data_IF_395307551983
#
_entry.id   IF_395307551983
#
_cell.length_a   1.000
_cell.length_b   1.000
_cell.length_c   1.000
_cell.angle_alpha   90.00
_cell.angle_beta   90.00
_cell.angle_gamma   90.00
#
_symmetry.space_group_name_H-M   'P 1'
#
loop_
_entity.id
_entity.type
_entity.pdbx_description
1 polymer ?
#
# COMPACT_ATOMS: atom_id res chain seq x y z
N UNK A 1 -16.28 -35.85 -21.30
CA UNK A 1 -14.96 -35.79 -21.66
C UNK A 1 -14.27 -34.30 -21.53
N UNK A 2 -13.06 -34.88 -20.96
CA UNK A 2 -12.25 -33.27 -20.55
C UNK A 2 -11.19 -33.31 -21.16
N UNK A 3 -10.96 -31.74 -21.49
CA UNK A 3 -9.78 -31.06 -22.75
C UNK A 3 -9.24 -30.45 -22.16
N UNK A 4 -7.98 -30.59 -21.86
CA UNK A 4 -6.91 -29.67 -21.54
C UNK A 4 -6.28 -28.83 -22.80
N UNK A 5 -6.20 -27.57 -23.00
CA UNK A 5 -5.46 -26.64 -23.82
C UNK A 5 -3.80 -27.10 -23.81
N UNK A 6 -3.52 -26.94 -22.01
CA UNK A 6 -2.28 -27.14 -22.41
C UNK A 6 -1.78 -27.80 -20.80
N UNK A 7 0.05 -27.70 -20.60
CA UNK A 7 -0.19 -27.86 -19.29
C UNK A 7 0.13 -26.91 -18.66
N UNK A 8 -0.20 -26.93 -17.16
CA UNK A 8 0.09 -26.51 -16.61
C UNK A 8 1.16 -26.38 -15.60
N UNK A 9 2.17 -25.41 -14.86
CA UNK A 9 2.76 -25.13 -14.02
C UNK A 9 2.83 -26.50 -13.14
N UNK A 10 1.95 -26.89 -12.51
CA UNK A 10 2.34 -27.77 -11.34
C UNK A 10 1.02 -29.27 -11.98
N UNK A 11 1.77 -30.44 -11.67
CA UNK A 11 0.62 -31.93 -12.29
C UNK A 11 -0.25 -31.83 -11.14
N UNK A 12 -0.63 -31.38 -10.35
CA UNK A 12 -1.82 -31.58 -9.49
C UNK A 12 -2.75 -30.71 -9.98
N UNK A 13 -2.78 -29.45 -10.72
CA UNK A 13 -2.96 -28.85 -11.26
C UNK A 13 -4.28 -29.59 -12.62
N UNK A 14 -3.50 -30.29 -13.77
CA UNK A 14 -4.03 -30.94 -14.61
C UNK A 14 -4.64 -32.22 -13.82
N UNK A 15 -4.38 -33.08 -12.92
CA UNK A 15 -4.80 -34.04 -12.65
C UNK A 15 -6.22 -33.98 -11.30
N UNK A 16 -6.46 -32.40 -11.20
CA UNK A 16 -7.71 -31.61 -10.98
C UNK A 16 -8.34 -31.74 -11.98
N UNK A 17 -8.14 -31.01 -12.90
CA UNK A 17 -8.78 -31.21 -14.20
C UNK A 17 -9.10 -32.39 -14.83
N UNK A 18 -8.42 -33.60 -14.90
CA UNK A 18 -8.52 -34.66 -15.57
C UNK A 18 -9.91 -35.23 -14.45
N UNK A 19 -9.64 -35.06 -12.94
CA UNK A 19 -10.39 -35.45 -11.75
C UNK A 19 -12.14 -34.83 -11.89
N UNK A 20 -12.16 -34.13 -13.06
CA UNK A 20 -13.75 -33.23 -13.25
C UNK A 20 -14.27 -34.04 -14.08
N UNK A 21 -13.78 -35.46 -15.09
CA UNK A 21 -13.97 -36.32 -15.55
C UNK A 21 -13.92 -37.81 -14.26
N UNK A 22 -15.18 -38.61 -15.58
CA UNK A 22 -14.97 -40.29 -15.06
C UNK A 22 -15.51 -40.30 -13.21
N UNK A 23 -16.40 -39.50 -12.67
CA UNK A 23 -17.09 -39.36 -11.15
C UNK A 23 -17.53 -40.44 -10.91
N UNK A 24 -17.74 -40.85 -9.68
CA UNK A 24 -18.47 -42.00 -9.24
C UNK A 24 -17.56 -43.68 -9.95
N UNK A 25 -16.77 -43.18 -11.06
CA UNK A 25 -16.88 -44.65 -11.66
C UNK A 25 -17.38 -44.45 -12.88
N UNK A 26 -18.32 -43.27 -13.30
CA UNK A 26 -18.83 -42.88 -14.37
C UNK A 26 -17.33 -43.36 -15.53
N UNK A 27 -17.46 -43.62 -16.79
CA UNK A 27 -17.19 -43.46 -17.88
C UNK A 27 -16.72 -42.29 -17.83
N UNK A 28 -14.79 -41.80 -18.26
CA UNK A 28 -14.73 -40.67 -18.96
C UNK A 28 -13.31 -40.42 -19.42
N UNK A 29 -13.23 -39.72 -20.32
CA UNK A 29 -12.14 -39.41 -21.25
C UNK A 29 -11.42 -38.11 -20.58
N UNK A 30 -10.25 -38.01 -20.97
CA UNK A 30 -9.59 -36.57 -20.84
C UNK A 30 -8.45 -37.12 -21.37
N UNK A 31 -8.07 -35.54 -22.24
CA UNK A 31 -6.91 -35.52 -23.17
C UNK A 31 -6.21 -34.12 -23.25
N UNK A 32 -5.16 -33.98 -23.60
CA UNK A 32 -4.32 -32.64 -22.80
C UNK A 32 -3.79 -32.63 -24.64
N UNK A 33 -3.91 -30.81 -24.78
CA UNK A 33 -3.40 -30.66 -26.62
C UNK A 33 -2.65 -30.01 -25.78
N UNK A 34 -1.04 -29.95 -26.45
CA UNK A 34 0.33 -29.61 -25.93
C UNK A 34 1.16 -28.89 -27.05
N UNK A 35 1.22 -27.08 -27.35
CA UNK A 35 2.54 -26.62 -28.41
C UNK A 35 3.58 -27.01 -28.05
N UNK A 36 4.13 -27.21 -28.92
CA UNK A 36 6.08 -26.54 -28.06
C UNK A 36 6.23 -24.98 -28.28
N UNK A 37 5.03 -24.51 -28.44
CA UNK A 37 4.97 -22.80 -28.36
C UNK A 37 4.77 -22.79 -26.87
N UNK A 38 3.95 -23.48 -26.45
CA UNK A 38 3.51 -22.81 -25.07
C UNK A 38 4.49 -22.94 -24.28
N UNK A 39 4.30 -21.86 -23.17
CA UNK A 39 4.63 -21.04 -22.04
C UNK A 39 6.27 -22.14 -21.39
N UNK A 40 5.70 -23.53 -21.44
CA UNK A 40 6.35 -24.52 -20.88
C UNK A 40 7.43 -25.64 -21.84
N UNK A 41 6.83 -25.50 -22.74
CA UNK A 41 7.64 -25.91 -23.70
C UNK A 41 8.83 -24.94 -24.40
N UNK A 42 8.42 -23.84 -24.24
CA UNK A 42 9.16 -22.62 -24.69
C UNK A 42 10.38 -22.22 -23.56
N UNK A 43 10.18 -22.51 -22.33
CA UNK A 43 11.08 -22.25 -20.94
C UNK A 43 11.91 -23.42 -20.39
N UNK A 44 11.28 -24.64 -20.91
CA UNK A 44 12.12 -25.96 -20.57
C UNK A 44 12.31 -26.88 -21.71
N UNK A 45 11.87 -26.34 -22.82
CA UNK A 45 12.09 -27.54 -24.08
C UNK A 45 13.83 -27.54 -24.28
N UNK A 46 14.34 -28.81 -24.24
CA UNK A 46 15.65 -28.78 -24.41
C UNK A 46 16.25 -28.56 -25.66
N UNK A 47 16.89 -27.19 -26.40
CA UNK A 47 17.62 -27.13 -27.56
C UNK A 47 17.80 -28.76 -28.24
N UNK A 48 18.34 -29.54 -27.74
CA UNK A 48 17.93 -31.01 -28.60
C UNK A 48 16.60 -31.28 -28.78
N UNK A 49 15.41 -31.12 -28.15
CA UNK A 49 14.28 -31.49 -29.05
C UNK A 49 14.09 -30.64 -29.88
N UNK A 50 14.24 -29.22 -30.15
CA UNK A 50 14.02 -28.48 -31.21
C UNK A 50 14.97 -28.98 -32.03
N UNK A 51 16.15 -29.23 -32.45
CA UNK A 51 17.31 -29.95 -33.22
C UNK A 51 16.72 -30.70 -33.84
N UNK A 52 16.10 -32.12 -32.70
CA UNK A 52 15.56 -33.33 -33.44
C UNK A 52 14.33 -32.93 -34.43
N UNK A 53 13.03 -32.45 -33.53
CA UNK A 53 12.09 -31.50 -34.70
C UNK A 53 12.39 -30.70 -36.12
N UNK A 54 13.30 -29.89 -36.18
CA UNK A 54 13.62 -29.43 -37.30
C UNK A 54 14.61 -30.05 -37.89
N UNK A 55 15.15 -31.22 -37.47
CA UNK A 55 16.07 -32.33 -38.46
C UNK A 55 15.30 -33.10 -39.08
N UNK A 56 13.92 -33.46 -37.99
CA UNK A 56 13.00 -34.70 -38.46
C UNK A 56 12.10 -34.33 -39.65
N UNK A 57 11.90 -33.02 -39.69
CA UNK A 57 11.23 -32.70 -40.91
C UNK A 57 9.37 -33.02 -40.23
N UNK A 58 8.80 -33.17 -39.25
CA UNK A 58 7.75 -33.78 -38.64
C UNK A 58 7.07 -32.42 -39.55
N UNK A 59 5.65 -32.72 -40.07
CA UNK A 59 4.89 -31.53 -40.41
C UNK A 59 3.93 -30.90 -39.06
N UNK A 60 3.39 -29.45 -40.07
CA UNK A 60 3.09 -28.52 -38.62
C UNK A 60 1.61 -29.48 -38.43
N UNK A 61 1.27 -30.17 -39.16
CA UNK A 61 -0.75 -30.09 -39.16
C UNK A 61 -0.54 -31.54 -38.83
N UNK A 62 0.27 -32.29 -38.12
CA UNK A 62 0.49 -33.90 -37.65
C UNK A 62 0.46 -33.85 -36.26
N UNK A 63 -0.40 -34.51 -35.63
CA UNK A 63 -0.51 -34.61 -33.71
C UNK A 63 0.61 -35.68 -33.40
N UNK A 64 1.88 -35.36 -32.67
CA UNK A 64 2.75 -35.97 -32.12
C UNK A 64 2.50 -36.95 -31.20
N UNK A 65 2.17 -38.06 -30.85
CA UNK A 65 2.55 -38.65 -29.78
C UNK A 65 3.33 -39.36 -29.60
N UNK A 66 4.69 -38.91 -28.85
CA UNK A 66 5.66 -39.47 -28.24
C UNK A 66 5.71 -39.50 -26.81
N UNK A 67 6.44 -40.62 -26.47
CA UNK A 67 6.47 -40.79 -24.83
C UNK A 67 7.67 -40.26 -24.58
N UNK A 68 8.65 -40.12 -25.08
CA UNK A 68 9.92 -39.08 -25.24
C UNK A 68 9.63 -37.59 -24.81
N UNK A 69 8.73 -36.78 -25.51
CA UNK A 69 8.19 -35.93 -25.05
C UNK A 69 6.98 -35.43 -23.94
N UNK A 70 6.69 -36.48 -23.86
CA UNK A 70 5.86 -36.59 -22.54
C UNK A 70 6.70 -36.70 -21.21
N UNK A 71 7.98 -37.58 -21.66
CA UNK A 71 9.05 -37.25 -20.57
C UNK A 71 9.06 -36.02 -19.89
N UNK A 72 9.83 -35.49 -21.29
CA UNK A 72 10.39 -34.24 -20.99
C UNK A 72 9.53 -32.97 -20.28
N UNK A 73 7.88 -32.72 -20.95
CA UNK A 73 7.30 -32.28 -20.21
C UNK A 73 7.15 -32.52 -18.23
N UNK A 74 6.85 -33.93 -18.37
CA UNK A 74 7.00 -33.98 -16.68
C UNK A 74 8.06 -33.80 -16.27
N UNK A 75 9.47 -33.51 -16.85
CA UNK A 75 10.37 -33.62 -16.06
C UNK A 75 10.31 -32.01 -16.09
N UNK A 76 9.91 -31.23 -16.66
CA UNK A 76 9.67 -29.41 -16.93
C UNK A 76 9.11 -29.34 -15.84
N UNK A 77 7.95 -30.00 -15.93
CA UNK A 77 6.79 -29.60 -14.54
C UNK A 77 7.35 -29.92 -13.56
N UNK A 78 8.06 -30.94 -13.11
CA UNK A 78 8.91 -31.23 -12.01
C UNK A 78 10.14 -30.32 -11.15
N UNK A 79 10.63 -29.83 -12.74
CA UNK A 79 11.34 -28.38 -12.27
C UNK A 79 11.06 -27.48 -11.59
N UNK A 80 9.96 -26.88 -12.60
CA UNK A 80 9.34 -25.15 -12.07
C UNK A 80 8.14 -26.06 -10.16
N UNK A 81 7.78 -27.01 -10.35
CA UNK A 81 7.60 -27.02 -8.66
C UNK A 81 8.47 -27.15 -7.87
N UNK A 82 9.54 -27.52 -7.98
CA UNK A 82 11.01 -27.71 -7.34
C UNK A 82 11.15 -26.45 -7.41
N UNK A 83 11.56 -25.31 -8.15
CA UNK A 83 11.44 -24.50 -8.26
C UNK A 83 10.17 -23.34 -7.28
N UNK A 84 9.47 -23.34 -7.37
CA UNK A 84 8.40 -22.84 -6.87
C UNK A 84 8.16 -23.21 -5.31
N UNK A 85 8.50 -24.42 -5.33
CA UNK A 85 8.90 -24.66 -3.70
C UNK A 85 10.31 -24.44 -2.74
N UNK A 86 11.17 -24.29 -3.54
CA UNK A 86 12.43 -23.32 -2.54
C UNK A 86 11.82 -22.05 -2.76
N UNK A 87 11.38 -21.30 -3.86
CA UNK A 87 11.46 -20.08 -3.74
C UNK A 87 10.25 -19.94 -2.28
N UNK A 88 9.03 -20.67 -1.96
CA UNK A 88 8.30 -20.83 -1.44
C UNK A 88 8.70 -20.89 0.41
N UNK A 89 9.89 -22.33 0.03
CA UNK A 89 10.59 -22.08 1.65
C UNK A 89 11.34 -20.69 1.55
N UNK A 90 12.41 -20.21 0.73
CA UNK A 90 12.97 -18.70 1.16
C UNK A 90 12.11 -17.87 1.79
N UNK A 91 10.94 -17.69 1.14
CA UNK A 91 10.03 -16.69 1.41
C UNK A 91 9.61 -16.90 3.08
N UNK A 92 8.77 -18.24 3.35
CA UNK A 92 8.51 -18.73 4.64
C UNK A 92 9.94 -18.64 5.81
N UNK A 93 11.31 -18.79 5.40
CA UNK A 93 12.17 -18.63 6.25
C UNK A 93 12.46 -16.84 6.54
N UNK A 94 12.47 -16.08 5.56
CA UNK A 94 12.58 -14.85 5.79
C UNK A 94 11.11 -13.96 6.59
N UNK A 95 9.88 -14.74 6.67
CA UNK A 95 8.71 -14.77 7.71
C UNK A 95 9.01 -15.32 8.64
N UNK A 96 9.66 -16.19 8.63
CA UNK A 96 9.94 -17.10 10.23
C UNK A 96 10.69 -15.79 10.74
N UNK A 97 11.74 -15.52 10.54
CA UNK A 97 12.16 -13.98 11.04
C UNK A 97 11.34 -13.10 11.64
N UNK A 98 10.55 -12.42 10.75
CA UNK A 98 9.46 -11.60 11.28
C UNK A 98 8.22 -12.24 11.91
N UNK A 99 7.93 -12.97 12.38
CA UNK A 99 6.47 -13.79 12.82
C UNK A 99 7.23 -13.89 14.32
N UNK A 100 7.83 -14.45 14.50
CA UNK A 100 8.82 -14.09 15.88
C UNK A 100 8.76 -12.76 16.36
N UNK A 101 9.40 -11.99 15.91
CA UNK A 101 8.96 -10.73 16.55
C UNK A 101 7.62 -9.89 16.18
N UNK A 102 6.49 -10.04 15.84
CA UNK A 102 5.19 -9.74 15.43
C UNK A 102 4.76 -10.26 16.55
N UNK A 103 4.82 -11.63 16.79
CA UNK A 103 4.15 -11.90 18.48
C UNK A 103 4.47 -11.30 19.20
N UNK A 104 6.05 -11.27 19.39
CA UNK A 104 6.16 -10.50 21.09
C UNK A 104 5.48 -9.01 20.72
N UNK A 105 5.23 -8.42 19.85
CA UNK A 105 4.87 -7.09 19.29
C UNK A 105 3.50 -7.30 19.72
N UNK A 106 2.91 -7.98 19.30
CA UNK A 106 1.32 -8.38 19.30
C UNK A 106 0.57 -9.24 20.35
N UNK A 107 1.77 -9.51 21.54
CA UNK A 107 1.68 -9.96 22.53
C UNK A 107 1.24 -8.65 23.68
N UNK A 108 2.02 -7.72 23.48
CA UNK A 108 2.17 -6.67 24.24
C UNK A 108 1.04 -5.73 24.04
N UNK A 109 0.95 -5.46 22.82
CA UNK A 109 -0.18 -4.37 22.20
C UNK A 109 -1.99 -5.61 22.57
N UNK A 110 -1.74 -6.76 22.37
CA UNK A 110 -3.29 -7.15 22.72
C UNK A 110 -3.34 -6.79 24.67
N UNK A 111 -2.58 -6.92 25.46
CA UNK A 111 -2.00 -6.25 26.80
C UNK A 111 -2.50 -5.16 27.00
N UNK A 112 -1.98 -4.08 26.13
CA UNK A 112 -2.27 -2.87 26.34
C UNK A 112 -4.17 -2.40 25.70
N UNK A 113 -4.66 -3.16 24.86
CA UNK A 113 -6.03 -3.15 24.19
C UNK A 113 -6.99 -3.96 24.90
N UNK A 114 -6.72 -5.53 25.37
CA UNK A 114 -7.64 -6.21 25.91
C UNK A 114 -7.31 -6.69 27.04
N UNK A 115 -6.51 -6.47 27.54
CA UNK A 115 -5.58 -6.75 29.55
C UNK A 115 -6.74 -6.31 30.32
N UNK A 116 -6.38 -6.50 31.50
CA UNK A 116 -7.15 -6.31 32.75
C UNK A 116 -6.38 -4.96 32.92
N UNK A 117 -6.37 -4.22 34.00
CA UNK A 117 -5.73 -3.52 34.40
C UNK A 117 -4.41 -3.55 35.20
N UNK A 118 -4.30 -4.72 35.98
CA UNK A 118 -3.58 -5.33 36.42
C UNK A 118 -2.00 -5.49 35.10
N UNK A 119 -2.62 -6.33 34.50
CA UNK A 119 -1.87 -6.74 33.41
C UNK A 119 -1.32 -5.77 32.31
N UNK A 120 -1.77 -4.29 32.57
CA UNK A 120 -1.27 -3.26 32.11
C UNK A 120 -0.13 -2.52 32.61
N UNK A 121 -0.42 -2.31 33.93
CA UNK A 121 0.57 -1.91 35.10
C UNK A 121 1.51 -3.16 34.97
N UNK A 122 1.35 -3.90 35.02
CA UNK A 122 2.57 -5.37 34.92
C UNK A 122 3.40 -5.11 33.96
N UNK A 123 3.02 -4.86 32.56
CA UNK A 123 3.50 -4.35 31.32
C UNK A 123 4.40 -3.55 31.38
N UNK A 124 3.89 -2.25 31.85
CA UNK A 124 4.77 -0.75 31.69
C UNK A 124 5.92 -0.65 32.84
N UNK A 125 5.42 -1.95 34.20
CA UNK A 125 6.53 -1.99 35.13
C UNK A 125 7.89 -2.89 34.28
N UNK A 126 7.67 -3.91 33.91
CA UNK A 126 8.64 -4.95 32.95
C UNK A 126 9.25 -4.46 31.97
N UNK A 127 8.47 -2.77 31.21
CA UNK A 127 9.17 -2.20 30.09
C UNK A 127 10.18 -1.11 31.14
N UNK A 128 9.65 -0.77 32.05
CA UNK A 128 10.87 0.22 32.53
C UNK A 128 11.64 -0.64 33.83
N UNK A 129 11.17 -1.85 33.41
CA UNK A 129 12.40 -2.45 34.16
C UNK A 129 13.04 -2.53 35.93
N UNK A 130 14.02 -3.00 36.29
CA UNK A 130 14.31 -2.86 37.54
C UNK A 130 14.94 -1.14 38.09
N UNK A 131 14.87 -0.32 37.32
CA UNK A 131 15.59 0.76 37.56
C UNK A 131 14.25 1.79 38.80
N UNK A 132 15.00 2.26 39.69
CA UNK A 132 14.25 2.95 40.68
C UNK A 132 13.58 3.99 40.58
N UNK A 133 14.00 4.92 39.70
CA UNK A 133 13.76 6.16 38.93
C UNK A 133 12.61 5.73 38.15
N UNK A 134 12.96 4.83 37.29
CA UNK A 134 11.42 3.93 36.73
C UNK A 134 10.28 4.00 37.43
N UNK A 135 10.69 2.94 38.81
CA UNK A 135 9.56 2.66 39.14
C UNK A 135 9.00 3.70 40.44
N UNK A 136 9.83 4.79 40.79
CA UNK A 136 9.38 5.58 41.91
C UNK A 136 8.20 7.00 40.57
N UNK A 137 8.27 7.04 39.37
CA UNK A 137 7.93 8.27 38.73
C UNK A 137 6.28 7.30 38.32
N UNK A 138 6.24 5.67 38.53
CA UNK A 138 4.75 4.87 38.41
C UNK A 138 4.38 5.01 39.07
N UNK A 139 4.63 4.87 40.40
CA UNK A 139 4.24 5.62 41.77
C UNK A 139 3.58 6.77 42.25
N UNK A 140 4.30 7.46 41.85
CA UNK A 140 4.23 9.00 41.59
C UNK A 140 2.72 9.17 40.59
N UNK A 141 3.01 8.61 39.51
CA UNK A 141 2.11 9.36 38.24
C UNK A 141 0.59 8.55 38.80
N UNK A 142 0.56 7.05 39.15
CA UNK A 142 -0.37 6.07 39.79
C UNK A 142 -0.97 7.25 40.79
N UNK A 143 -0.69 7.78 41.68
CA UNK A 143 -0.86 8.04 42.83
C UNK A 143 -1.90 9.88 42.10
N UNK A 144 -1.41 10.14 41.16
CA UNK A 144 -1.56 11.35 40.96
C UNK A 144 -3.05 11.30 39.89
N UNK A 145 -2.66 10.19 38.86
CA UNK A 145 -3.95 10.10 38.46
C UNK A 145 -5.27 8.96 39.20
N UNK A 146 -5.23 8.37 40.05
CA UNK A 146 -6.12 7.31 40.53
C UNK A 146 -6.20 6.78 39.02
N UNK A 147 -7.83 6.43 39.17
CA UNK A 147 -8.53 5.44 38.00
C UNK A 147 -8.28 6.06 36.74
N UNK A 148 -7.84 7.17 36.46
CA UNK A 148 -7.56 7.24 35.24
C UNK A 148 -6.49 6.80 34.81
N UNK A 149 -5.83 6.56 35.51
CA UNK A 149 -4.25 6.04 35.15
C UNK A 149 -4.17 5.58 33.92
N UNK A 150 -4.67 3.98 34.42
CA UNK A 150 -4.29 2.86 33.34
C UNK A 150 -4.93 3.42 31.76
N UNK A 151 -6.62 4.10 31.85
CA UNK A 151 -6.27 4.44 30.61
C UNK A 151 -5.47 5.39 29.57
N UNK A 152 -4.61 6.10 30.07
CA UNK A 152 -4.12 7.03 30.16
C UNK A 152 -2.71 6.38 29.56
N UNK A 153 -2.87 5.04 30.28
CA UNK A 153 -1.41 4.32 30.28
C UNK A 153 -1.52 3.53 29.04
N UNK A 154 -2.83 2.48 28.53
CA UNK A 154 -3.21 2.17 27.33
C UNK A 154 -2.78 2.74 25.87
N UNK A 155 -3.28 4.00 25.88
CA UNK A 155 -2.93 5.42 24.65
C UNK A 155 -1.57 5.46 24.78
N UNK A 156 -0.52 5.72 25.88
CA UNK A 156 0.84 5.56 25.55
C UNK A 156 1.22 4.74 24.48
N UNK A 157 1.26 3.78 25.55
CA UNK A 157 2.02 2.10 25.40
C UNK A 157 1.38 2.15 23.92
N UNK A 158 0.12 2.09 23.56
CA UNK A 158 -0.24 1.98 22.06
C UNK A 158 0.30 2.71 20.85
N UNK A 159 0.70 4.29 21.39
CA UNK A 159 0.87 5.23 20.85
C UNK A 159 2.63 4.59 20.33
N UNK A 160 3.10 4.45 21.53
CA UNK A 160 4.28 4.03 21.37
C UNK A 160 4.94 2.92 20.49
N UNK A 161 4.59 1.50 21.26
CA UNK A 161 4.47 0.58 20.30
C UNK A 161 4.33 0.04 19.16
N UNK A 162 3.14 1.46 18.09
CA UNK A 162 3.06 0.96 17.08
C UNK A 162 3.48 2.32 16.25
N UNK A 163 4.02 3.30 16.81
CA UNK A 163 4.91 4.44 15.99
C UNK A 163 6.36 3.83 15.87
N UNK A 164 6.63 2.67 16.70
CA UNK A 164 7.98 1.79 16.55
C UNK A 164 8.15 1.00 16.40
N UNK A 165 6.81 0.31 15.83
CA UNK A 165 6.39 -1.20 14.97
C UNK A 165 6.41 -0.66 13.53
N UNK A 166 6.36 0.49 13.31
CA UNK A 166 5.81 0.57 12.66
C UNK A 166 7.23 0.95 11.28
N UNK A 167 7.73 1.68 11.92
CA UNK A 167 9.46 1.98 11.62
C UNK A 167 10.47 0.84 11.58
N UNK A 168 10.23 -0.12 12.33
CA UNK A 168 10.77 -1.21 12.63
C UNK A 168 10.34 -2.45 10.80
N UNK A 169 9.04 -2.23 11.08
CA UNK A 169 8.76 -3.07 9.77
C UNK A 169 9.27 -2.28 8.22
N UNK A 170 9.84 -1.09 7.98
CA UNK A 170 10.08 -0.53 6.82
C UNK A 170 11.41 -0.70 6.95
N UNK A 171 12.14 -0.32 8.21
CA UNK A 171 13.63 -1.15 8.46
C UNK A 171 13.76 -2.29 8.01
N UNK A 172 12.87 -3.49 7.84
CA UNK A 172 12.83 -4.73 7.75
C UNK A 172 12.64 -4.70 6.58
N UNK A 173 11.61 -4.22 5.96
CA UNK A 173 11.80 -4.13 4.49
C UNK A 173 12.59 -4.07 3.61
N UNK A 174 13.84 -2.58 3.95
CA UNK A 174 14.89 -2.17 3.08
C UNK A 174 15.66 -3.06 3.64
N UNK A 175 16.16 -3.77 4.93
CA UNK A 175 17.19 -5.23 5.48
C UNK A 175 16.98 -5.95 4.14
N UNK A 176 15.83 -6.37 4.08
CA UNK A 176 15.40 -7.75 3.00
C UNK A 176 16.20 -7.67 2.01
N UNK A 177 15.60 -6.47 1.27
CA UNK A 177 16.54 -6.22 -0.29
C UNK A 177 17.67 -5.85 -0.46
N UNK A 178 18.28 -5.28 1.14
CA UNK A 178 19.83 -4.91 0.93
C UNK A 178 20.65 -6.03 0.86
N UNK A 179 20.21 -7.24 1.87
CA UNK A 179 20.81 -8.72 2.10
C UNK A 179 20.89 -9.58 0.75
N UNK A 180 20.18 -9.28 -0.32
CA UNK A 180 20.04 -10.23 -1.47
C UNK A 180 21.14 -9.54 -2.36
N UNK A 181 21.77 -8.23 -2.00
CA UNK A 181 22.87 -7.84 -2.88
C UNK A 181 23.75 -7.54 -2.07
N UNK A 182 24.13 -8.50 -0.95
CA UNK A 182 25.39 -9.33 0.17
C UNK A 182 25.63 -10.67 -0.57
N UNK A 183 24.73 -11.25 -1.21
CA UNK A 183 24.71 -13.01 -1.98
C UNK A 183 26.08 -12.62 -2.67
N UNK A 184 26.79 -11.68 -3.15
CA UNK A 184 27.82 -11.25 -4.15
C UNK A 184 28.93 -11.41 -3.16
N UNK A 185 29.11 -11.11 -1.94
CA UNK A 185 30.33 -11.50 -1.07
C UNK A 185 30.20 -12.91 -0.36
N UNK A 186 29.79 -13.90 -1.32
CA UNK A 186 29.63 -15.01 -0.94
C UNK A 186 29.11 -15.54 0.77
N UNK A 187 28.19 -14.82 1.33
CA UNK A 187 27.44 -14.63 2.49
C UNK A 187 25.94 -15.06 2.28
N UNK A 188 25.58 -16.13 3.18
CA UNK A 188 23.95 -16.30 2.81
C UNK A 188 23.38 -14.96 3.17
N UNK A 189 22.24 -14.53 2.58
CA UNK A 189 21.33 -13.79 2.96
C UNK A 189 20.17 -13.42 4.02
N UNK A 190 20.39 -15.00 4.01
CA UNK A 190 19.17 -15.04 5.53
C UNK A 190 19.41 -15.35 6.41
N UNK A 191 21.14 -15.92 6.48
CA UNK A 191 21.97 -15.77 8.10
C UNK A 191 21.95 -13.97 8.18
N UNK A 192 22.22 -13.49 7.61
CA UNK A 192 23.07 -12.18 7.30
C UNK A 192 21.29 -11.04 8.18
N UNK A 193 20.18 -11.17 7.38
CA UNK A 193 18.86 -10.75 7.38
C UNK A 193 18.42 -11.39 9.23
N UNK A 194 18.75 -12.51 9.50
CA UNK A 194 18.02 -13.15 11.07
C UNK A 194 19.33 -11.88 11.75
N UNK A 195 20.28 -11.94 11.85
CA UNK A 195 21.53 -11.47 12.66
C UNK A 195 21.13 -10.41 12.73
N UNK A 196 21.13 -9.51 11.45
CA UNK A 196 20.88 -7.56 11.57
C UNK A 196 19.41 -7.92 12.27
N UNK A 197 18.20 -8.54 11.47
CA UNK A 197 17.11 -8.44 12.25
C UNK A 197 17.18 -8.08 13.80
N UNK A 198 17.71 -9.84 14.14
CA UNK A 198 17.52 -9.54 15.46
C UNK A 198 18.48 -8.54 16.19
N UNK A 199 19.29 -7.29 15.75
CA UNK A 199 20.14 -6.28 16.43
C UNK A 199 18.75 -5.06 16.30
N UNK A 200 18.39 -5.16 15.53
CA UNK A 200 17.31 -4.15 14.96
C UNK A 200 16.36 -4.37 16.05
N UNK A 201 15.57 -5.34 16.21
CA UNK A 201 14.51 -5.67 17.01
C UNK A 201 15.03 -5.71 18.65
N UNK A 202 16.19 -5.89 18.83
CA UNK A 202 16.45 -5.57 19.87
C UNK A 202 16.80 -3.73 20.30
N UNK A 203 17.24 -3.13 19.31
CA UNK A 203 17.75 -2.04 19.52
C UNK A 203 16.07 -1.12 19.60
N UNK A 204 14.78 -1.47 18.43
CA UNK A 204 13.58 -1.38 19.00
C UNK A 204 12.81 -1.86 20.10
N UNK A 205 13.35 -2.66 20.85
CA UNK A 205 13.31 -2.61 22.57
C UNK A 205 13.15 -1.80 23.12
N UNK A 206 14.66 -1.86 23.38
CA UNK A 206 15.45 -0.72 23.99
C UNK A 206 14.72 1.03 23.76
N UNK A 207 14.25 1.01 22.28
CA UNK A 207 14.11 2.19 22.12
C UNK A 207 12.37 2.14 22.50
N UNK A 208 11.69 1.70 22.76
CA UNK A 208 10.24 1.38 23.50
C UNK A 208 10.64 1.38 25.05
N UNK A 209 11.20 0.96 25.23
CA UNK A 209 11.35 0.97 26.93
C UNK A 209 11.76 2.35 26.88
N UNK A 210 13.15 2.91 26.52
CA UNK A 210 13.35 4.61 26.64
C UNK A 210 12.12 5.12 26.58
N UNK A 211 11.33 5.19 25.31
CA UNK A 211 10.20 6.15 25.21
C UNK A 211 9.29 6.12 26.49
N UNK A 212 9.00 4.71 26.54
CA UNK A 212 7.98 4.63 27.69
C UNK A 212 8.40 5.47 29.30
N UNK A 213 10.06 5.18 29.28
CA UNK A 213 10.17 6.07 30.43
C UNK A 213 11.04 7.26 31.04
N UNK A 214 10.43 8.05 29.63
CA UNK A 214 10.86 9.25 29.55
C UNK A 214 8.98 9.95 29.02
N UNK A 215 7.97 9.39 28.57
CA UNK A 215 7.18 9.92 28.60
C UNK A 215 6.46 9.74 29.74
N UNK A 216 6.38 8.76 30.61
CA UNK A 216 5.70 8.46 32.07
C UNK A 216 5.80 9.87 32.87
N UNK A 217 6.96 10.42 33.18
CA UNK A 217 6.78 11.58 34.45
C UNK A 217 5.87 13.08 33.45
N UNK A 218 6.20 12.79 32.18
CA UNK A 218 5.00 14.09 31.18
C UNK A 218 3.96 13.75 30.74
N UNK A 219 3.48 12.70 31.68
CA UNK A 219 2.04 12.37 31.20
C UNK A 219 1.26 13.50 32.24
N UNK A 220 0.92 14.32 31.35
CA UNK A 220 -0.36 15.22 32.11
C UNK A 220 -1.81 14.78 32.23
N UNK A 221 -2.58 15.12 32.93
CA UNK A 221 -4.34 15.03 33.11
C UNK A 221 -4.66 15.60 31.25
N UNK A 222 -5.19 15.15 30.78
CA UNK A 222 -5.79 15.55 29.40
C UNK A 222 -6.38 16.37 30.02
N UNK A 223 -7.09 17.78 30.28
CA UNK A 223 -8.11 18.65 30.53
C UNK A 223 -8.89 17.80 28.85
N UNK A 224 -9.40 17.06 29.46
CA UNK A 224 -10.53 16.73 28.10
C UNK A 224 -11.72 18.04 27.44
N UNK A 225 -12.03 19.04 28.99
CA UNK A 225 -12.18 20.21 28.30
C UNK A 225 -11.31 21.20 27.02
N UNK A 226 -10.14 21.23 27.74
CA UNK A 226 -9.04 22.03 26.80
C UNK A 226 -9.38 21.44 25.78
N UNK A 227 -8.78 20.08 25.46
CA UNK A 227 -8.98 19.79 23.99
C UNK A 227 -10.22 19.34 23.12
N UNK A 228 -11.27 19.32 23.81
CA UNK A 228 -12.75 19.43 23.30
C UNK A 228 -12.63 20.65 22.52
N UNK A 229 -12.75 21.80 22.93
CA UNK A 229 -12.51 22.71 22.80
C UNK A 229 -11.35 23.40 21.89
N UNK A 230 -10.45 22.99 21.58
CA UNK A 230 -9.41 23.04 20.30
C UNK A 230 -10.22 22.59 19.78
N UNK A 231 -10.38 21.05 19.40
CA UNK A 231 -11.27 20.52 18.76
C UNK A 231 -12.39 21.07 17.97
N UNK A 232 -13.16 21.67 18.87
CA UNK A 232 -14.89 22.43 18.35
C UNK A 232 -14.10 23.59 17.92
N UNK A 233 -12.90 24.28 18.36
CA UNK A 233 -12.46 25.54 17.73
C UNK A 233 -12.09 25.18 15.65
N UNK A 234 -10.94 23.97 16.03
CA UNK A 234 -10.28 23.55 14.54
C UNK A 234 -11.68 23.20 13.75
N UNK A 235 -12.50 22.46 14.25
CA UNK A 235 -13.51 22.12 13.64
C UNK A 235 -14.52 23.06 12.99
N UNK A 236 -14.71 24.12 14.40
CA UNK A 236 -15.81 25.57 13.57
C UNK A 236 -14.61 26.13 12.77
N UNK A 237 -12.81 26.26 12.39
CA UNK A 237 -12.28 26.75 11.84
C UNK A 237 -12.23 26.30 10.10
N UNK A 238 -12.61 24.91 10.73
CA UNK A 238 -12.95 23.99 8.92
C UNK A 238 -13.86 24.67 8.54
N UNK A 239 -14.86 24.18 9.05
CA UNK A 239 -16.24 24.30 8.87
C UNK A 239 -16.48 25.66 8.21
N UNK A 240 -15.79 26.93 9.19
CA UNK A 240 -15.78 28.31 8.61
C UNK A 240 -14.95 28.74 7.47
N UNK A 241 -13.75 27.88 7.25
CA UNK A 241 -13.32 27.92 6.04
C UNK A 241 -13.95 27.62 5.07
N UNK A 242 -14.76 25.89 4.74
CA UNK A 242 -15.62 25.63 4.41
C UNK A 242 -16.84 26.43 3.75
N UNK A 243 -16.72 27.43 4.51
CA UNK A 243 -18.08 28.59 4.31
C UNK A 243 -17.50 29.30 3.46
N UNK A 244 -16.20 29.87 3.50
CA UNK A 244 -15.40 30.73 3.01
C UNK A 244 -15.56 30.27 1.33
N UNK A 245 -15.10 29.23 0.77
CA UNK A 245 -15.02 28.68 -0.28
C UNK A 245 -16.62 28.16 -0.63
N UNK A 246 -17.48 28.41 -0.51
CA UNK A 246 -19.23 28.47 -0.32
C UNK A 246 -19.90 29.64 -1.08
N UNK A 247 -18.95 31.06 -1.54
CA UNK A 247 -19.01 32.49 -1.89
C UNK A 247 -18.71 31.59 -3.34
N UNK A 248 -20.08 31.80 -3.98
CA UNK A 248 -19.93 31.56 -5.80
C UNK A 248 -19.19 33.10 -5.79
N UNK A 249 -18.23 33.62 -6.59
CA UNK A 249 -17.69 34.18 -6.79
C UNK A 249 -18.95 35.51 -7.75
N UNK A 250 -18.83 36.89 -7.13
CA UNK A 250 -20.32 37.71 -7.73
C UNK A 250 -19.35 37.90 -9.48
N UNK A 251 -20.38 38.01 -10.11
CA UNK A 251 -20.39 37.99 -11.56
C UNK A 251 -19.72 39.74 -11.64
N UNK A 252 -18.47 39.38 -12.23
CA UNK A 252 -17.83 40.63 -13.20
C UNK A 252 -18.77 41.91 -14.03
N UNK A 253 -19.49 42.46 -13.21
CA UNK A 253 -19.41 43.64 -13.95
C UNK A 253 -19.13 44.27 -14.81
N UNK A 254 -19.31 43.64 -16.33
CA UNK A 254 -18.85 44.53 -17.60
C UNK A 254 -19.47 46.20 -17.31
N UNK A 255 -18.41 46.99 -17.79
CA UNK A 255 -18.81 48.58 -16.98
C UNK A 255 -19.88 48.90 -18.44
N UNK A 256 -20.69 49.47 -18.42
CA UNK A 256 -22.50 50.07 -19.07
C UNK A 256 -21.39 50.60 -20.08
N UNK A 257 -20.58 50.00 -21.31
CA UNK A 257 -21.03 50.87 -22.57
C UNK A 257 -21.63 50.32 -23.90
N UNK A 258 -22.01 50.74 -24.76
CA UNK A 258 -22.51 50.25 -26.06
C UNK A 258 -21.49 49.04 -26.68
N UNK A 259 -21.97 47.65 -26.86
CA UNK A 259 -21.41 46.58 -27.50
C UNK A 259 -20.95 46.95 -28.86
N UNK A 260 -19.87 46.85 -29.33
CA UNK A 260 -19.86 46.59 -30.42
C UNK A 260 -19.91 47.00 -31.68
N UNK A 261 -20.96 46.13 -31.78
CA UNK A 261 -22.30 45.81 -32.96
C UNK A 261 -23.71 46.92 -32.46
N UNK A 262 -23.33 47.51 -31.54
CA UNK A 262 -24.67 48.26 -31.10
C UNK A 262 -25.01 49.36 -31.86
N UNK A 263 -26.36 50.17 -32.53
CA UNK A 263 -26.83 50.87 -33.39
C UNK A 263 -26.74 52.42 -32.15
N UNK A 264 -25.47 53.06 -32.46
CA UNK A 264 -25.47 54.41 -31.81
C UNK A 264 -25.89 55.44 -32.88
N UNK A 265 -26.43 56.50 -32.32
CA UNK A 265 -27.00 57.82 -33.21
C UNK A 265 -25.74 59.05 -33.00
N UNK A 266 -25.03 59.27 -33.91
CA UNK A 266 -23.76 60.05 -33.33
C UNK A 266 -24.36 61.56 -34.70
N UNK A 267 -23.95 62.68 -33.71
CA UNK A 267 -24.10 64.01 -34.08
C UNK A 267 -22.94 64.89 -34.52
N UNK A 268 -22.96 65.47 -35.92
CA UNK A 268 -21.85 66.87 -35.36
C UNK A 268 -22.51 67.72 -36.74
N UNK A 269 -22.68 68.95 -36.06
CA UNK A 269 -23.43 70.10 -35.88
C UNK A 269 -25.11 69.66 -36.62
N UNK A 270 -25.25 70.10 -37.13
CA UNK A 270 -27.14 69.54 -37.96
C UNK A 270 -27.22 68.40 -38.83
N UNK A 271 -26.24 67.47 -38.61
CA UNK A 271 -26.35 66.38 -39.48
C UNK A 271 -26.11 65.02 -38.42
N UNK A 272 -26.95 64.55 -38.43
CA UNK A 272 -27.39 63.43 -37.42
C UNK A 272 -27.28 61.55 -38.32
N UNK A 273 -26.77 61.06 -38.01
CA UNK A 273 -26.26 59.41 -38.41
C UNK A 273 -25.99 58.26 -37.38
N UNK A 274 -27.07 56.72 -37.55
CA UNK A 274 -27.15 55.85 -37.00
C UNK A 274 -25.87 54.69 -37.83
N UNK A 275 -25.35 54.16 -36.69
CA UNK A 275 -24.52 53.24 -37.42
C UNK A 275 -23.85 52.66 -36.25
N UNK A 276 -23.22 51.17 -36.65
CA UNK A 276 -22.95 50.47 -35.12
C UNK A 276 -21.63 51.27 -34.62
N UNK A 277 -21.46 50.71 -33.65
CA UNK A 277 -20.31 51.37 -32.66
C UNK A 277 -19.04 51.36 -33.11
N UNK A 278 -18.48 50.16 -33.70
CA UNK A 278 -17.16 50.11 -34.09
C UNK A 278 -17.12 50.91 -35.30
N UNK A 279 -18.36 51.19 -35.97
CA UNK A 279 -17.88 52.29 -37.30
C UNK A 279 -18.09 53.68 -36.80
N UNK A 280 -18.84 54.23 -35.81
CA UNK A 280 -18.50 55.04 -34.89
C UNK A 280 -17.25 55.63 -34.10
N UNK A 281 -16.46 54.64 -33.64
CA UNK A 281 -15.51 54.51 -32.84
C UNK A 281 -14.33 55.56 -33.89
N UNK A 282 -14.02 55.44 -35.32
CA UNK A 282 -13.16 56.89 -35.57
C UNK A 282 -13.69 57.79 -35.47
N UNK A 283 -15.47 58.15 -36.06
CA UNK A 283 -15.65 59.46 -36.30
C UNK A 283 -15.86 60.53 -35.27
N UNK A 284 -15.92 59.64 -33.79
CA UNK A 284 -16.04 60.15 -32.28
C UNK A 284 -14.83 60.60 -32.24
N UNK A 285 -13.50 60.14 -32.64
CA UNK A 285 -12.07 60.52 -32.79
C UNK A 285 -12.26 61.75 -33.44
N UNK A 286 -13.23 62.22 -34.45
CA UNK A 286 -12.88 62.90 -35.32
C UNK A 286 -13.98 64.62 -34.97
N UNK A 287 -14.80 64.21 -33.96
CA UNK A 287 -15.61 65.55 -32.79
C UNK A 287 -16.54 65.22 -33.54
N UNK A 288 -17.25 63.99 -33.69
CA UNK A 288 -18.48 63.78 -33.79
C UNK A 288 -19.05 63.07 -32.55
N UNK A 289 -20.26 63.65 -31.70
CA UNK A 289 -20.60 62.83 -30.49
C UNK A 289 -21.83 62.28 -30.53
N UNK A 290 -22.17 61.13 -29.33
CA UNK A 290 -22.93 59.80 -29.45
C UNK A 290 -24.01 61.25 -28.79
N UNK A 291 -24.97 61.06 -29.31
CA UNK A 291 -26.17 61.25 -28.91
C UNK A 291 -26.81 59.99 -28.92
N UNK A 292 -27.14 59.88 -26.93
CA UNK A 292 -28.11 58.74 -26.12
C UNK A 292 -29.29 59.72 -26.62
N UNK A 293 -30.31 58.44 -27.34
CA UNK A 293 -31.70 58.61 -27.08
C UNK A 293 -32.33 57.93 -25.75
#
# INVERSE_FOLDING_TARGET
MVVGTERHDARRIDNQLRGRSGRQGDPGETRFYVSLEDKLMRVFASETLKKVMGRFGIPEDEPIESAMITRSLETAQGRIEGFNFDSRKQVLAYDDVMNTQRLAMYARRRAALLGSNEEVEELILTLLGEGEEGRAAFDTKKSEFGDEFVPHLRRLLLQVIDTFWLEHLETMDYLRRSVSLRAYGQRDPLIEYRREGLMRFRQLEENIKAAVAGALPRLIRADDARIRAEEEKTRAALVAAGKEEGGAPAPIKKASGPGRNDIVTIKKGSETKQIKFKKAEPMLNEGWTIVES
#
